data_IF_946251825347
#
_entry.id   IF_946251825347
#
_cell.length_a   1.000
_cell.length_b   1.000
_cell.length_c   1.000
_cell.angle_alpha   90.00
_cell.angle_beta   90.00
_cell.angle_gamma   90.00
#
_symmetry.space_group_name_H-M   'P 1'
#
loop_
_entity.id
_entity.type
_entity.pdbx_description
1 polymer ?
#
# COMPACT_ATOMS: atom_id res chain seq x y z
N UNK A 1 2.17 -5.67 -19.30
CA UNK A 1 2.80 -5.49 -17.60
C UNK A 1 1.52 -6.19 -16.92
N UNK A 2 2.41 -7.80 -15.69
CA UNK A 2 1.80 -8.66 -15.46
C UNK A 2 0.77 -8.15 -14.09
N UNK A 3 -0.19 -8.46 -14.67
CA UNK A 3 -1.43 -7.79 -13.24
C UNK A 3 -1.06 -8.23 -11.92
N UNK A 4 -0.02 -9.08 -11.95
CA UNK A 4 -0.01 -9.56 -10.48
C UNK A 4 1.16 -9.57 -9.45
N UNK A 5 1.86 -8.54 -10.16
CA UNK A 5 3.08 -7.85 -10.14
C UNK A 5 2.66 -6.64 -9.41
N UNK A 6 3.19 -5.98 -8.11
CA UNK A 6 3.16 -4.78 -7.64
C UNK A 6 3.94 -3.76 -8.57
N UNK A 7 3.59 -2.60 -8.48
CA UNK A 7 4.24 -1.09 -8.97
C UNK A 7 4.28 -0.68 -7.40
N UNK A 8 5.98 -0.30 -6.39
CA UNK A 8 5.37 0.13 -5.38
C UNK A 8 6.35 1.85 -5.93
N UNK A 9 5.92 1.88 -6.78
CA UNK A 9 6.89 3.60 -7.19
C UNK A 9 5.41 4.05 -7.83
N UNK A 10 4.33 4.88 -6.92
CA UNK A 10 3.23 4.95 -7.77
C UNK A 10 3.52 6.92 -8.52
N UNK A 11 2.30 6.98 -9.58
CA UNK A 11 2.62 7.71 -10.79
C UNK A 11 2.49 9.13 -9.93
N UNK A 12 2.15 10.29 -10.97
CA UNK A 12 1.77 11.38 -9.94
C UNK A 12 0.23 11.96 -9.63
N UNK A 13 -0.12 11.62 -8.49
CA UNK A 13 -1.25 11.20 -8.24
C UNK A 13 -1.73 10.16 -7.93
N UNK A 14 -1.47 9.05 -7.64
CA UNK A 14 -2.06 7.82 -7.45
C UNK A 14 -1.38 7.49 -6.12
N UNK A 15 -2.00 6.85 -5.01
CA UNK A 15 -2.37 6.66 -3.95
C UNK A 15 -2.03 4.75 -3.85
N UNK A 16 -0.92 4.17 -3.24
CA UNK A 16 -1.16 2.65 -3.00
C UNK A 16 -0.97 2.82 -2.28
N UNK A 17 -1.56 1.95 -1.28
CA UNK A 17 -1.59 1.73 0.17
C UNK A 17 -1.80 -0.47 0.36
N UNK A 18 -0.31 -0.46 0.75
CA UNK A 18 -0.84 -2.00 0.67
C UNK A 18 0.45 -2.29 1.89
N UNK A 19 0.35 -3.94 2.34
CA UNK A 19 0.71 -4.92 3.58
C UNK A 19 1.80 -5.54 2.72
N UNK A 20 3.26 -5.20 3.18
CA UNK A 20 4.58 -6.35 2.82
C UNK A 20 3.67 -7.41 3.96
N UNK A 21 3.67 -8.97 3.18
CA UNK A 21 2.84 -9.85 3.52
C UNK A 21 4.35 -10.67 4.10
N UNK A 22 5.19 -10.42 3.45
CA UNK A 22 6.81 -11.06 3.82
C UNK A 22 7.31 -10.59 5.15
N UNK A 23 7.08 -9.15 5.73
CA UNK A 23 7.52 -8.75 6.90
C UNK A 23 6.75 -8.85 7.77
N UNK A 24 5.46 -9.59 7.77
CA UNK A 24 4.61 -9.60 8.55
C UNK A 24 5.08 -11.05 9.68
N UNK A 25 5.06 -11.17 11.10
CA UNK A 25 5.90 -12.01 11.87
C UNK A 25 4.89 -12.33 12.82
N UNK A 26 3.65 -11.72 13.28
CA UNK A 26 2.95 -11.87 14.20
C UNK A 26 1.89 -13.49 13.51
N UNK A 27 1.37 -13.01 12.27
CA UNK A 27 0.61 -13.88 11.72
C UNK A 27 1.09 -15.33 10.26
N UNK A 28 0.43 -15.68 9.90
CA UNK A 28 0.87 -16.61 8.07
C UNK A 28 -0.12 -15.85 7.58
N UNK A 29 0.82 -15.51 6.05
CA UNK A 29 -0.22 -15.44 4.92
C UNK A 29 -1.90 -15.41 4.92
N UNK A 30 -2.23 -16.51 4.79
CA UNK A 30 -3.53 -16.59 5.33
C UNK A 30 -4.27 -15.95 6.02
N UNK A 31 -3.65 -15.86 7.49
CA UNK A 31 -4.30 -15.63 8.55
C UNK A 31 -4.01 -13.96 8.11
N UNK A 32 -3.05 -13.46 8.02
CA UNK A 32 -3.41 -11.80 7.69
C UNK A 32 -4.22 -11.41 6.50
N UNK A 33 -4.52 -12.11 5.67
CA UNK A 33 -5.28 -12.18 4.63
C UNK A 33 -6.84 -12.04 5.15
N UNK A 34 -7.21 -13.00 5.77
CA UNK A 34 -8.18 -13.04 6.34
C UNK A 34 -8.64 -11.95 7.21
N UNK A 35 -7.85 -11.39 8.01
CA UNK A 35 -7.77 -10.38 9.00
C UNK A 35 -8.32 -9.29 8.38
N UNK A 36 -7.39 -8.75 7.25
CA UNK A 36 -8.09 -7.63 6.19
C UNK A 36 -9.15 -8.12 5.83
N UNK A 37 -9.69 -9.35 5.09
CA UNK A 37 -10.63 -9.38 4.46
C UNK A 37 -11.97 -9.13 6.04
N UNK A 38 -12.08 -9.36 7.00
CA UNK A 38 -12.86 -9.18 8.09
C UNK A 38 -12.76 -7.74 8.47
N UNK A 39 -11.68 -6.59 8.57
CA UNK A 39 -11.80 -5.16 8.30
C UNK A 39 -12.52 -4.79 7.08
N UNK A 40 -12.99 -5.45 6.20
CA UNK A 40 -13.44 -4.90 5.60
C UNK A 40 -13.12 -4.20 4.09
N UNK A 41 -11.67 -4.96 3.86
CA UNK A 41 -10.63 -4.82 2.52
C UNK A 41 -11.11 -6.03 1.51
N UNK A 42 -10.87 -5.53 0.40
CA UNK A 42 -10.52 -6.60 -0.82
C UNK A 42 -9.21 -7.08 -1.27
N UNK A 43 -8.19 -7.54 -0.32
CA UNK A 43 -6.91 -7.39 -0.56
C UNK A 43 -6.95 -7.77 -2.36
N UNK A 44 -6.22 -7.27 -2.63
CA UNK A 44 -5.63 -7.91 -3.79
C UNK A 44 -4.03 -8.60 -3.72
N UNK A 45 -3.82 -9.78 -4.02
CA UNK A 45 -2.44 -10.54 -3.62
C UNK A 45 -1.74 -9.73 -4.74
N UNK A 46 -0.17 -9.28 -4.81
CA UNK A 46 0.62 -9.27 -5.47
C UNK A 46 1.77 -9.63 -5.13
N UNK A 47 3.00 -9.95 -6.20
CA UNK A 47 4.45 -9.95 -5.97
C UNK A 47 5.46 -9.44 -6.36
N UNK A 48 6.17 -8.72 -5.63
CA UNK A 48 7.81 -8.30 -6.40
C UNK A 48 9.05 -9.32 -6.46
N UNK A 49 9.71 -9.81 -7.49
CA UNK A 49 10.82 -10.47 -7.37
C UNK A 49 11.99 -9.45 -6.86
N UNK A 50 12.96 -10.00 -6.06
CA UNK A 50 14.24 -9.11 -6.00
C UNK A 50 15.29 -10.15 -6.13
N UNK A 51 16.38 -9.60 -5.58
CA UNK A 51 17.99 -9.99 -5.44
C UNK A 51 17.91 -10.70 -4.42
N UNK A 52 16.71 -10.52 -3.14
CA UNK A 52 16.89 -11.64 -2.49
C UNK A 52 15.85 -12.65 -2.24
N UNK A 53 14.81 -13.15 -3.45
CA UNK A 53 13.76 -13.84 -3.62
C UNK A 53 12.67 -13.19 -4.26
N UNK A 54 11.41 -13.97 -3.74
CA UNK A 54 9.67 -13.47 -4.08
C UNK A 54 9.38 -12.37 -2.75
N UNK A 55 9.01 -11.25 -3.05
CA UNK A 55 7.64 -10.71 -2.08
C UNK A 55 6.62 -10.78 -2.18
N UNK A 56 5.74 -11.16 -1.12
CA UNK A 56 4.46 -11.12 -1.15
C UNK A 56 3.91 -9.78 -0.44
N UNK A 57 2.93 -9.25 -1.40
CA UNK A 57 2.02 -7.98 -0.86
C UNK A 57 0.52 -8.22 -1.04
N UNK A 58 0.04 -7.50 0.12
CA UNK A 58 -2.22 -6.90 0.25
C UNK A 58 -1.64 -6.15 -0.63
N UNK A 59 -2.18 -5.47 -1.83
CA UNK A 59 -2.73 -4.20 -1.94
C UNK A 59 -4.05 -4.07 -1.55
N UNK A 60 -4.10 -2.87 -0.31
CA UNK A 60 -5.35 -2.95 -0.15
C UNK A 60 -6.45 -1.60 -0.95
N UNK A 61 -5.44 -0.43 -1.68
CA UNK A 61 -6.07 0.42 -2.22
C UNK A 61 -5.10 0.77 -3.55
N UNK A 62 -5.40 0.90 -4.69
CA UNK A 62 -4.67 1.79 -5.99
C UNK A 62 -5.60 2.85 -6.53
N UNK A 63 -5.04 4.04 -5.76
CA UNK A 63 -6.57 4.88 -6.32
C UNK A 63 -5.60 6.30 -7.71
N UNK A 64 -6.42 6.63 -8.72
CA UNK A 64 -5.97 7.58 -8.97
C UNK A 64 -6.88 9.24 -8.50
N UNK A 65 -6.17 10.10 -8.33
CA UNK A 65 -6.25 11.31 -7.63
C UNK A 65 -5.84 12.18 -8.65
N UNK A 66 -6.28 13.52 -8.92
CA UNK A 66 -5.63 14.65 -9.41
C UNK A 66 -4.15 14.51 -9.50
N UNK A 67 -3.64 14.82 -10.48
CA UNK A 67 -1.99 14.77 -9.96
C UNK A 67 -1.43 15.69 -9.90
N UNK A 68 -2.12 16.68 -9.72
CA UNK A 68 -1.68 17.98 -9.63
C UNK A 68 -1.87 18.62 -7.43
N UNK A 69 -2.63 17.83 -7.19
CA UNK A 69 -3.53 18.03 -6.15
C UNK A 69 -2.47 17.44 -4.81
N UNK A 70 -1.78 17.61 -4.13
CA UNK A 70 -1.34 17.47 -2.84
C UNK A 70 -2.23 16.19 -2.28
N UNK A 71 -1.51 14.91 -1.56
CA UNK A 71 -2.18 14.54 -0.85
C UNK A 71 -2.06 14.70 0.42
N UNK A 72 -3.34 14.61 1.66
CA UNK A 72 -3.07 14.89 3.10
C UNK A 72 -2.28 14.01 3.56
N UNK A 73 -1.51 14.65 4.19
CA UNK A 73 -0.84 13.54 5.43
C UNK A 73 -1.94 12.75 6.16
N UNK A 74 -2.82 13.42 6.67
CA UNK A 74 -4.46 12.46 7.65
C UNK A 74 -4.72 11.59 6.48
N UNK A 75 -4.46 11.64 5.20
CA UNK A 75 -5.12 10.64 4.39
C UNK A 75 -5.19 9.18 4.59
N UNK A 76 -6.19 8.93 4.98
CA UNK A 76 -6.38 7.05 5.78
C UNK A 76 -5.53 6.82 7.10
N UNK A 77 -5.63 8.19 8.04
CA UNK A 77 -4.96 7.68 9.48
C UNK A 77 -6.17 6.92 10.23
N UNK A 78 -7.49 7.40 10.33
CA UNK A 78 -7.82 6.20 10.79
C UNK A 78 -7.67 4.64 10.42
N UNK A 79 -7.49 4.40 9.66
CA UNK A 79 -7.79 3.37 8.82
C UNK A 79 -6.52 2.85 8.93
N UNK A 80 -4.99 3.59 9.18
CA UNK A 80 -4.06 3.07 9.12
C UNK A 80 -4.05 2.88 10.73
N UNK A 81 -4.53 3.72 11.76
CA UNK A 81 -4.04 3.12 12.71
C UNK A 81 -5.10 2.09 13.04
N UNK A 82 -6.17 1.21 12.76
CA UNK A 82 -6.40 0.16 12.93
C UNK A 82 -6.28 -0.75 12.27
N UNK A 83 -4.89 -0.60 10.70
CA UNK A 83 -4.03 -1.49 10.43
C UNK A 83 -3.13 -2.12 11.82
N UNK A 84 -2.07 -0.92 12.49
CA UNK A 84 -1.38 -1.16 13.17
C UNK A 84 -2.06 -1.91 14.17
N UNK A 85 -3.51 -1.62 14.80
CA UNK A 85 -4.41 -2.37 15.92
C UNK A 85 -3.83 -3.70 15.57
N UNK A 86 -4.63 -4.24 14.59
CA UNK A 86 -4.87 -5.40 14.21
C UNK A 86 -3.22 -6.14 13.55
N UNK A 87 -2.14 -5.49 13.49
CA UNK A 87 -0.86 -6.07 13.04
C UNK A 87 0.45 -5.77 14.03
N UNK A 88 0.05 -6.06 15.26
CA UNK A 88 0.65 -6.21 16.91
C UNK A 88 2.34 -5.66 16.27
N UNK A 89 3.11 -4.75 16.22
CA UNK A 89 4.72 -4.90 16.31
C UNK A 89 4.96 -5.30 14.62
N UNK A 90 4.23 -5.23 13.66
CA UNK A 90 4.56 -5.28 12.75
C UNK A 90 4.16 -4.36 11.60
N UNK A 91 4.38 -3.00 12.51
CA UNK A 91 4.56 -1.62 11.30
C UNK A 91 4.92 -1.66 10.61
N UNK A 92 6.38 -1.88 10.46
CA UNK A 92 7.03 -1.60 9.29
C UNK A 92 6.52 -2.45 8.03
N UNK A 93 5.72 -3.70 8.38
CA UNK A 93 4.90 -4.35 6.90
C UNK A 93 3.93 -3.08 6.29
N UNK A 94 3.23 -2.14 7.07
CA UNK A 94 2.06 -1.33 6.72
C UNK A 94 2.47 -0.16 5.68
N UNK A 95 2.28 -0.20 4.53
CA UNK A 95 2.97 1.11 3.57
C UNK A 95 1.65 2.09 2.85
N UNK A 96 1.65 3.44 3.22
CA UNK A 96 1.09 4.08 2.39
C UNK A 96 2.26 4.93 1.61
N UNK A 97 1.81 5.06 0.17
CA UNK A 97 3.05 5.56 -1.04
C UNK A 97 2.33 6.45 -1.75
N UNK A 98 2.50 7.14 -2.15
CA UNK A 98 1.77 8.46 -3.08
C UNK A 98 3.14 9.09 -3.98
N UNK A 99 2.44 8.98 -4.84
CA UNK A 99 3.10 10.13 -6.14
C UNK A 99 3.30 11.42 -5.99
N UNK A 100 4.51 12.33 -5.84
CA UNK A 100 4.25 13.24 -5.99
C UNK A 100 4.10 14.01 -7.04
N UNK A 101 2.51 15.29 -6.73
CA UNK A 101 2.38 15.95 -7.61
C UNK A 101 3.07 16.62 -9.14
N UNK A 102 2.85 16.49 -10.15
CA UNK A 102 3.55 17.47 -11.33
C UNK A 102 3.57 18.96 -10.90
N UNK A 103 4.48 19.13 -10.92
CA UNK A 103 4.14 20.76 -10.49
C UNK A 103 4.52 21.74 -12.18
N UNK A 104 3.06 21.90 -12.34
CA UNK A 104 3.05 22.44 -13.81
C UNK A 104 3.87 23.90 -13.36
N UNK A 105 4.52 24.23 -14.23
CA UNK A 105 5.72 25.37 -14.39
C UNK A 105 4.33 26.35 -14.79
N UNK A 106 4.79 27.82 -13.29
CA UNK A 106 4.17 28.54 -13.84
C UNK A 106 5.01 29.33 -14.63
N UNK A 107 4.13 29.30 -16.05
CA UNK A 107 4.73 30.35 -17.04
C UNK A 107 4.44 31.72 -16.64
N UNK A 108 6.04 32.17 -16.27
CA UNK A 108 5.79 33.49 -15.56
C UNK A 108 6.10 34.60 -17.05
#
# INVERSE_FOLDING_TARGET
MNKHQIQLHPKAGQILWYVDLSEIRSHSVSEALELLEQMGYQPQLRYLETQNGLKLFALLKDEQRDPNQVIDDEYLIDERLALFEAFPGDDMAIHLTNGVPVKTAIAS
#
